data_IF_117740884923
#
_entry.id   IF_117740884923
#
_cell.length_a   1.000
_cell.length_b   1.000
_cell.length_c   1.000
_cell.angle_alpha   90.00
_cell.angle_beta   90.00
_cell.angle_gamma   90.00
#
_symmetry.space_group_name_H-M   'P 1'
#
loop_
_entity.id
_entity.type
_entity.pdbx_description
1 polymer ?
#
# COMPACT_ATOMS: atom_id res chain seq x y z
N UNK A 1 -16.29 -0.27 -1.64
CA UNK A 1 -15.08 0.46 -0.93
C UNK A 1 -15.73 1.72 -0.07
N UNK A 2 -15.73 1.83 1.12
CA UNK A 2 -16.53 3.42 1.87
C UNK A 2 -15.89 4.52 1.50
N UNK A 3 -16.96 5.25 1.56
CA UNK A 3 -17.16 6.93 1.12
C UNK A 3 -15.94 7.22 1.91
N UNK A 4 -15.56 7.12 2.90
CA UNK A 4 -14.42 7.34 3.85
C UNK A 4 -12.69 6.79 3.11
N UNK A 5 -12.84 5.86 2.71
CA UNK A 5 -11.11 5.78 1.93
C UNK A 5 -10.89 6.48 1.21
N UNK A 6 -11.98 6.69 -0.02
CA UNK A 6 -11.83 7.96 -1.27
C UNK A 6 -11.62 8.51 -1.00
N UNK A 7 -12.36 9.52 0.53
CA UNK A 7 -11.89 10.87 0.49
C UNK A 7 -10.62 11.00 1.50
N UNK A 8 -9.66 9.67 2.22
CA UNK A 8 -8.97 9.95 3.12
C UNK A 8 -7.86 9.98 1.66
N UNK A 9 -8.02 9.36 0.85
CA UNK A 9 -6.49 9.45 0.07
C UNK A 9 -7.05 10.48 -1.31
N UNK A 10 -8.00 10.97 -1.03
CA UNK A 10 -8.63 12.45 -1.84
C UNK A 10 -7.88 13.29 -1.11
N UNK A 11 -7.66 13.97 0.12
CA UNK A 11 -6.83 14.88 0.97
C UNK A 11 -5.57 14.32 1.07
N UNK A 12 -4.95 12.90 0.99
CA UNK A 12 -3.73 13.17 0.99
C UNK A 12 -2.94 12.95 -0.08
N UNK A 13 -3.68 12.87 -1.92
CA UNK A 13 -3.68 13.33 -2.61
C UNK A 13 -3.25 15.02 -3.11
N UNK A 14 -4.37 15.50 -2.54
CA UNK A 14 -4.26 17.04 -2.83
C UNK A 14 -3.10 17.61 -1.81
N UNK A 15 -2.74 16.95 -1.00
CA UNK A 15 -1.59 17.58 0.22
C UNK A 15 -0.23 17.21 -0.57
N UNK A 16 -0.30 16.29 -1.32
CA UNK A 16 1.05 16.28 -1.87
C UNK A 16 1.50 16.91 -3.08
N UNK A 17 0.31 17.39 -3.29
CA UNK A 17 -0.23 18.77 -5.01
C UNK A 17 0.50 19.78 -4.34
N UNK A 18 -0.36 20.40 -3.36
CA UNK A 18 0.12 21.36 -2.33
C UNK A 18 1.32 21.82 -2.39
N UNK A 19 2.18 20.57 -1.84
CA UNK A 19 3.56 20.49 -1.35
C UNK A 19 4.88 19.90 -2.82
N UNK A 20 3.95 20.46 -3.83
CA UNK A 20 4.55 20.20 -5.23
C UNK A 20 6.02 21.08 -5.61
N UNK A 21 7.04 20.56 -5.58
CA UNK A 21 8.36 21.68 -6.14
C UNK A 21 8.05 21.64 -7.13
N UNK A 22 8.66 22.82 -8.17
CA UNK A 22 8.68 23.77 -9.35
C UNK A 22 8.91 22.68 -10.46
N UNK A 23 9.65 21.55 -9.81
CA UNK A 23 10.29 20.14 -10.96
C UNK A 23 9.37 19.03 -10.01
N UNK A 24 8.17 19.10 -10.78
CA UNK A 24 7.19 17.63 -10.98
C UNK A 24 7.93 16.20 -11.08
N UNK A 25 9.10 16.17 -11.71
CA UNK A 25 9.74 15.08 -12.23
C UNK A 25 10.40 14.18 -11.37
N UNK A 26 10.61 14.78 -9.86
CA UNK A 26 10.89 14.60 -8.74
C UNK A 26 9.27 14.01 -7.68
N UNK A 27 8.71 14.05 -8.15
CA UNK A 27 7.95 13.95 -7.08
C UNK A 27 7.24 12.04 -6.83
N UNK A 28 7.02 11.49 -8.29
CA UNK A 28 6.89 9.98 -8.18
C UNK A 28 5.38 9.90 -7.10
N UNK A 29 4.65 10.20 -7.36
CA UNK A 29 3.53 10.59 -6.11
C UNK A 29 2.44 9.06 -6.40
N UNK A 30 2.18 8.38 -7.72
CA UNK A 30 1.82 7.36 -7.50
C UNK A 30 2.59 5.58 -6.45
N UNK A 31 3.78 6.12 -6.83
CA UNK A 31 4.60 4.91 -6.14
C UNK A 31 5.03 5.24 -4.56
N UNK A 32 4.83 6.63 -4.17
CA UNK A 32 4.24 7.24 -2.68
C UNK A 32 3.03 7.09 -2.23
N UNK A 33 1.83 6.74 -2.78
CA UNK A 33 0.54 6.16 -2.30
C UNK A 33 0.60 5.07 -2.57
N UNK A 34 1.25 4.29 -3.48
CA UNK A 34 0.97 2.88 -3.15
C UNK A 34 1.72 2.37 -2.22
N UNK A 35 2.92 2.86 -1.97
CA UNK A 35 4.01 1.88 -0.36
C UNK A 35 2.48 2.50 0.51
N UNK A 36 2.38 3.65 0.77
CA UNK A 36 1.73 4.02 1.92
C UNK A 36 0.45 3.29 2.28
N UNK A 37 -0.05 3.04 1.06
CA UNK A 37 -1.41 1.79 1.33
C UNK A 37 -1.19 0.51 1.22
N UNK A 38 0.00 -0.01 0.52
CA UNK A 38 -0.03 -0.97 0.43
C UNK A 38 0.42 -1.74 1.87
N UNK A 39 1.36 -1.20 2.47
CA UNK A 39 1.52 -1.80 3.88
C UNK A 39 0.10 -1.75 4.97
N UNK A 40 -0.58 -0.91 5.01
CA UNK A 40 -1.47 -1.55 5.92
C UNK A 40 -2.47 -2.80 5.21
N UNK A 41 -2.46 -2.94 4.07
CA UNK A 41 -3.15 -3.85 3.25
C UNK A 41 -2.81 -5.03 3.56
N UNK A 42 -1.00 -5.00 3.13
CA UNK A 42 -0.24 -6.41 4.12
C UNK A 42 -0.08 -6.51 5.36
N UNK A 43 -0.62 -5.45 6.39
CA UNK A 43 -0.33 -6.02 7.80
C UNK A 43 -1.54 -6.58 8.06
N UNK A 44 -3.03 -5.84 7.56
CA UNK A 44 -3.95 -6.29 7.96
C UNK A 44 -4.49 -8.31 7.69
N UNK A 45 -4.25 -7.41 6.38
CA UNK A 45 -4.65 -9.56 6.25
C UNK A 45 -3.71 -10.28 6.67
N UNK A 46 -2.42 -10.34 7.06
CA UNK A 46 -1.07 -10.94 7.45
C UNK A 46 -1.42 -11.31 8.75
N UNK A 47 -2.13 -10.55 9.57
CA UNK A 47 -2.79 -10.06 11.37
C UNK A 47 -3.73 -10.80 11.01
N UNK A 48 -4.98 -10.83 10.49
CA UNK A 48 -6.45 -11.65 10.18
C UNK A 48 -6.04 -13.35 9.78
N UNK A 49 -4.88 -13.32 8.89
CA UNK A 49 -4.22 -14.76 8.61
C UNK A 49 -3.42 -15.28 9.61
N UNK A 50 -3.47 -14.50 10.66
CA UNK A 50 -2.37 -14.95 12.00
C UNK A 50 -0.95 -15.68 11.27
N UNK A 51 -0.35 -14.78 10.30
CA UNK A 51 0.79 -15.00 9.86
C UNK A 51 0.62 -16.01 8.73
N UNK A 52 0.09 -16.72 8.00
CA UNK A 52 0.08 -17.61 7.37
C UNK A 52 -0.34 -16.82 5.91
N UNK A 53 0.84 -16.83 5.50
CA UNK A 53 1.81 -16.43 4.02
C UNK A 53 0.55 -17.47 2.77
N UNK A 54 0.61 -18.36 2.96
CA UNK A 54 -0.20 -18.93 1.86
C UNK A 54 -1.34 -18.48 1.65
N UNK A 55 -2.53 -18.45 3.15
CA UNK A 55 -4.13 -17.92 3.08
C UNK A 55 -3.97 -16.19 2.71
N UNK A 56 -2.85 -15.24 3.18
CA UNK A 56 -2.94 -14.05 2.60
C UNK A 56 -2.67 -13.70 1.64
N UNK A 57 -1.90 -14.82 0.70
CA UNK A 57 -1.53 -14.75 -0.48
C UNK A 57 -2.74 -14.75 -1.36
N UNK A 58 -3.68 -16.09 -1.07
CA UNK A 58 -4.79 -16.42 -1.40
C UNK A 58 -5.63 -15.21 -1.62
N UNK A 59 -5.83 -14.73 0.18
CA UNK A 59 -7.04 -13.52 -0.14
C UNK A 59 -6.77 -12.58 -0.48
N UNK A 60 -5.46 -12.43 -1.18
CA UNK A 60 -5.27 -10.68 -1.39
C UNK A 60 -4.91 -10.85 -3.02
N UNK A 61 -5.61 -12.51 -3.44
CA UNK A 61 -5.52 -12.38 -5.15
C UNK A 61 -4.26 -12.84 -5.81
N UNK A 62 -3.19 -12.84 -4.62
CA UNK A 62 -1.27 -12.81 -5.38
C UNK A 62 -0.80 -13.96 -5.60
N UNK A 63 -0.09 -14.25 -6.01
CA UNK A 63 0.85 -15.46 -6.09
C UNK A 63 1.96 -15.36 -4.55
N UNK A 64 2.11 -16.22 -3.89
CA UNK A 64 3.06 -16.62 -2.55
C UNK A 64 4.29 -15.93 -3.01
N UNK A 65 4.54 -15.47 -3.97
CA UNK A 65 6.72 -15.33 -4.25
C UNK A 65 6.28 -13.86 -4.86
N UNK A 66 5.24 -13.29 -5.27
CA UNK A 66 4.83 -11.90 -5.22
C UNK A 66 4.53 -11.39 -3.80
N UNK A 67 3.47 -12.37 -2.56
CA UNK A 67 3.80 -11.74 -1.61
C UNK A 67 4.82 -11.47 -0.78
N UNK A 68 5.60 -12.43 -0.84
CA UNK A 68 6.82 -12.62 0.01
C UNK A 68 8.27 -11.09 -0.35
N UNK A 69 7.98 -11.05 -1.95
CA UNK A 69 8.91 -9.93 -2.42
C UNK A 69 8.03 -8.63 -1.50
N UNK A 70 6.61 -8.12 -1.39
CA UNK A 70 6.37 -7.15 -1.07
C UNK A 70 6.61 -7.54 0.95
N UNK A 71 6.51 -8.22 1.41
CA UNK A 71 6.44 -8.54 2.91
C UNK A 71 8.01 -8.34 3.10
N UNK A 72 9.17 -8.40 2.20
CA UNK A 72 10.23 -8.20 2.65
C UNK A 72 10.49 -6.35 2.15
N UNK A 73 9.65 -5.92 1.39
CA UNK A 73 9.76 -4.64 0.97
C UNK A 73 9.71 -3.84 2.46
N UNK A 74 8.61 -4.38 2.57
CA UNK A 74 8.09 -3.42 4.01
C UNK A 74 8.76 -4.18 5.27
N UNK A 75 9.57 -4.44 4.86
CA UNK A 75 10.48 -5.37 5.91
C UNK A 75 9.59 -6.08 7.59
N UNK A 76 8.50 -6.69 6.74
CA UNK A 76 8.01 -7.65 7.37
C UNK A 76 8.25 -9.18 7.49
N UNK A 77 9.59 -9.25 7.01
CA UNK A 77 9.93 -10.98 6.88
C UNK A 77 11.18 -11.18 7.20
#
# INVERSE_FOLDING_TARGET
MSIQFQQATAAELQTLLEAAPDDISQMNIYQKLKEEMEKPLLEGVMKWAHGNQSQTAIALGINRATLRTKLKRHHML
#
